data_IF_392408889044
#
_entry.id   IF_392408889044
#
_cell.length_a   1.000
_cell.length_b   1.000
_cell.length_c   1.000
_cell.angle_alpha   90.00
_cell.angle_beta   90.00
_cell.angle_gamma   90.00
#
_symmetry.space_group_name_H-M   'P 1'
#
loop_
_entity.id
_entity.type
_entity.pdbx_description
1 polymer ?
#
# COMPACT_ATOMS: atom_id res chain seq x y z
N UNK A 1 4.32 -0.18 22.82
CA UNK A 1 3.22 0.64 21.96
C UNK A 1 2.73 -0.41 21.02
N UNK A 2 1.54 -1.39 20.85
CA UNK A 2 1.16 -2.31 20.09
C UNK A 2 1.62 -1.22 18.70
N UNK A 3 1.70 -2.31 17.53
CA UNK A 3 1.78 -1.63 16.48
C UNK A 3 0.68 -0.97 15.82
N UNK A 4 0.20 0.28 15.29
CA UNK A 4 -0.98 0.65 14.90
C UNK A 4 -1.14 -0.24 13.90
N UNK A 5 -2.76 -0.56 13.45
CA UNK A 5 -2.98 -1.41 12.25
C UNK A 5 -3.49 -0.54 11.16
N UNK A 6 -3.04 -1.50 10.27
CA UNK A 6 -3.31 -0.34 8.70
C UNK A 6 -4.54 -1.08 7.11
N UNK A 7 -4.91 0.05 7.38
CA UNK A 7 -5.91 -1.08 6.11
C UNK A 7 -5.52 -1.29 4.71
N UNK A 8 -5.56 -2.04 4.07
CA UNK A 8 -4.91 -1.86 2.80
C UNK A 8 -5.85 -3.25 2.22
N UNK A 9 -6.39 -2.58 0.86
CA UNK A 9 -6.05 -3.84 -0.59
C UNK A 9 -5.15 -4.87 -0.57
N UNK A 10 -5.95 -6.00 -1.40
CA UNK A 10 -5.37 -6.97 -1.87
C UNK A 10 -5.36 -7.32 -3.29
N UNK A 11 -3.74 -7.73 -3.87
CA UNK A 11 -4.25 -8.47 -5.18
C UNK A 11 -3.38 -9.74 -5.57
N UNK A 12 -3.00 -10.79 -6.32
CA UNK A 12 -2.46 -11.45 -6.94
C UNK A 12 -3.06 -12.76 -6.59
N UNK A 13 -2.04 -13.69 -5.89
CA UNK A 13 -2.65 -15.03 -5.37
C UNK A 13 -3.12 -15.35 -4.64
N UNK A 14 -4.11 -16.10 -4.69
CA UNK A 14 -5.38 -16.85 -3.51
C UNK A 14 -4.79 -16.59 -2.27
N UNK A 15 -5.88 -16.25 -1.44
CA UNK A 15 -5.71 -16.48 -0.17
C UNK A 15 -5.09 -18.12 0.58
N UNK A 16 -4.28 -18.42 1.10
CA UNK A 16 -3.18 -19.22 1.38
C UNK A 16 -2.50 -20.11 0.17
N UNK A 17 -2.72 -19.78 -0.87
CA UNK A 17 -1.76 -20.10 -1.93
C UNK A 17 -0.30 -19.22 -1.94
N UNK A 18 -0.15 -17.84 -1.71
CA UNK A 18 0.72 -16.91 -1.99
C UNK A 18 2.10 -17.80 -1.08
N UNK A 19 2.95 -17.78 -1.74
CA UNK A 19 4.33 -18.11 -1.35
C UNK A 19 5.69 -16.97 -1.02
N UNK A 20 4.86 -15.95 -1.43
CA UNK A 20 5.79 -14.34 -1.38
C UNK A 20 4.65 -13.18 -0.99
N UNK A 21 5.03 -12.57 -0.47
CA UNK A 21 4.27 -11.41 -0.56
C UNK A 21 4.97 -9.54 -0.88
N UNK A 22 4.56 -8.72 -1.72
CA UNK A 22 5.21 -7.16 -1.61
C UNK A 22 4.22 -6.65 -1.16
N UNK A 23 4.68 -5.59 -0.30
CA UNK A 23 4.00 -4.47 0.45
C UNK A 23 4.07 -2.75 -0.31
N UNK A 24 3.56 -2.28 -0.99
CA UNK A 24 3.84 -1.10 -1.46
C UNK A 24 3.71 0.14 -0.03
N UNK A 25 4.41 0.93 -0.78
CA UNK A 25 4.62 1.99 0.58
C UNK A 25 4.53 3.03 -0.31
N UNK A 26 3.52 4.00 -0.14
CA UNK A 26 3.03 4.85 -0.92
C UNK A 26 3.93 6.31 -0.96
N UNK A 27 3.88 7.29 -1.55
CA UNK A 27 4.91 8.68 -1.29
C UNK A 27 4.11 9.47 -0.57
N UNK A 28 4.71 10.68 -0.18
CA UNK A 28 3.71 11.65 0.62
C UNK A 28 2.44 12.13 -0.31
N UNK A 29 1.23 12.35 0.26
CA UNK A 29 -0.27 12.64 -0.02
C UNK A 29 -0.43 11.69 -1.30
N UNK A 30 -0.13 10.46 -1.31
CA UNK A 30 -0.94 9.74 -2.22
C UNK A 30 -1.73 8.56 -1.20
N UNK A 31 -2.10 7.49 -2.08
CA UNK A 31 -3.17 6.33 -1.11
C UNK A 31 -2.55 5.16 -1.42
N UNK A 32 -3.11 4.26 -0.55
CA UNK A 32 -2.51 2.99 -1.40
C UNK A 32 -2.64 2.48 -2.66
N UNK A 33 -4.19 2.71 -3.19
CA UNK A 33 -4.85 2.40 -4.23
C UNK A 33 -4.06 2.64 -5.75
N UNK A 34 -3.37 3.34 -5.61
CA UNK A 34 -2.61 4.07 -6.75
C UNK A 34 -1.55 3.17 -6.58
N UNK A 35 -0.63 2.46 -5.99
CA UNK A 35 0.35 1.60 -6.19
C UNK A 35 0.00 0.34 -6.02
N UNK A 36 -0.92 0.28 -5.26
CA UNK A 36 -1.85 -1.75 -5.63
C UNK A 36 -2.07 -1.57 -7.21
N UNK A 37 -2.22 -0.49 -8.33
CA UNK A 37 -2.11 -0.83 -9.84
C UNK A 37 -0.92 -1.31 -10.40
N UNK A 38 0.17 -1.08 -9.43
CA UNK A 38 1.56 -1.81 -10.02
C UNK A 38 1.52 -3.43 -10.05
N UNK A 39 0.57 -3.90 -8.81
CA UNK A 39 0.48 -5.25 -8.96
C UNK A 39 -0.03 -5.68 -10.14
N UNK A 40 -0.41 -5.28 -11.39
CA UNK A 40 -1.25 -5.68 -12.53
C UNK A 40 -0.31 -5.89 -13.38
N UNK A 41 1.10 -4.88 -13.99
CA UNK A 41 1.59 -5.64 -14.56
C UNK A 41 2.72 -6.83 -14.07
N UNK A 42 2.93 -6.85 -12.85
CA UNK A 42 3.79 -7.24 -11.97
C UNK A 42 3.33 -9.08 -11.59
N UNK A 43 1.77 -9.24 -11.87
CA UNK A 43 1.67 -10.47 -11.06
C UNK A 43 1.73 -11.67 -12.39
N UNK A 44 2.08 -11.43 -13.35
CA UNK A 44 2.45 -12.46 -14.79
C UNK A 44 3.49 -12.96 -14.42
N UNK A 45 4.21 -11.96 -13.93
CA UNK A 45 5.60 -12.47 -13.88
C UNK A 45 6.23 -12.92 -12.32
N UNK A 46 5.09 -12.67 -11.07
CA UNK A 46 5.59 -12.75 -9.92
C UNK A 46 4.03 -13.81 -9.54
N UNK A 47 3.51 -15.07 -9.95
CA UNK A 47 2.44 -15.66 -9.91
C UNK A 47 2.14 -16.19 -8.68
N UNK A 48 2.84 -16.25 -7.65
CA UNK A 48 2.92 -16.95 -6.40
C UNK A 48 2.84 -15.63 -5.58
N UNK A 49 2.63 -14.52 -6.01
CA UNK A 49 2.81 -13.18 -4.96
C UNK A 49 1.46 -12.98 -4.47
N UNK A 50 1.30 -12.07 -3.30
CA UNK A 50 0.22 -11.62 -2.76
C UNK A 50 0.95 -10.47 -2.57
N UNK A 51 -0.09 -9.19 -3.51
CA UNK A 51 0.09 -7.73 -3.16
C UNK A 51 -0.82 -7.13 -2.04
N UNK A 52 -0.18 -6.29 -1.52
CA UNK A 52 -0.71 -5.39 -0.51
C UNK A 52 -0.39 -3.77 -0.71
N UNK A 53 -0.76 -2.55 -0.32
CA UNK A 53 -0.87 -1.40 -0.73
C UNK A 53 -1.43 -0.65 0.62
N UNK A 54 -0.86 -1.02 1.57
CA UNK A 54 -2.11 0.29 2.75
C UNK A 54 -1.95 1.84 2.65
N UNK A 55 -2.69 2.20 2.95
CA UNK A 55 -3.06 3.74 3.59
C UNK A 55 -2.38 3.78 4.36
N UNK A 56 -1.29 4.97 4.35
CA UNK A 56 -0.90 5.79 5.70
C UNK A 56 -1.95 6.29 6.68
N UNK A 57 -1.04 6.17 8.06
CA UNK A 57 -2.44 6.17 8.89
C UNK A 57 -2.47 8.12 9.35
N UNK A 58 -2.09 8.81 8.48
CA UNK A 58 -2.78 10.25 8.66
C UNK A 58 -3.13 10.62 7.49
N UNK A 59 -3.97 11.07 7.66
CA UNK A 59 -4.42 12.49 6.17
C UNK A 59 -3.14 13.21 5.84
N UNK A 60 -3.19 13.81 4.77
CA UNK A 60 -2.04 14.29 4.61
C UNK A 60 -2.84 16.04 4.36
N UNK A 61 -1.95 17.19 4.90
CA UNK A 61 -2.64 17.91 4.97
C UNK A 61 -2.75 19.15 3.33
N UNK A 62 -2.19 18.79 2.64
CA UNK A 62 -2.07 19.14 0.94
C UNK A 62 -2.82 18.51 -0.37
N UNK A 63 -3.35 17.20 0.30
CA UNK A 63 -4.25 16.85 -0.72
C UNK A 63 -5.43 16.11 -0.08
N UNK A 64 -6.66 16.22 0.15
CA UNK A 64 -7.59 16.11 0.89
C UNK A 64 -8.23 14.52 0.76
N UNK A 65 -7.48 13.72 -0.12
CA UNK A 65 -7.87 12.15 -0.56
C UNK A 65 -5.98 11.35 -0.79
N UNK A 66 -5.27 12.33 -0.11
CA UNK A 66 -4.17 11.50 0.16
C UNK A 66 -3.77 11.33 1.94
N UNK A 67 -2.52 10.58 2.01
CA UNK A 67 -2.50 9.93 3.21
C UNK A 67 -0.81 10.71 3.36
N UNK A 68 -0.27 10.44 4.31
CA UNK A 68 1.09 10.43 4.94
C UNK A 68 1.40 9.34 6.24
N UNK A 69 2.83 8.91 6.31
CA UNK A 69 3.40 8.04 7.11
C UNK A 69 3.82 8.65 8.57
N UNK A 70 4.06 10.45 7.77
CA UNK A 70 4.60 11.19 9.14
C UNK A 70 4.50 12.52 8.67
N UNK A 71 4.48 13.65 9.19
CA UNK A 71 4.16 14.97 8.74
C UNK A 71 5.89 15.16 8.21
N UNK A 72 5.75 16.39 6.84
CA UNK A 72 6.45 16.64 6.91
C UNK A 72 6.62 18.33 6.85
N UNK A 73 7.39 18.56 7.87
CA UNK A 73 7.26 20.33 8.73
C UNK A 73 7.53 21.24 8.08
N UNK A 74 8.04 20.92 7.04
CA UNK A 74 8.34 22.51 6.09
C UNK A 74 7.63 22.74 4.94
N UNK A 75 6.61 21.21 4.31
CA UNK A 75 5.32 21.27 3.63
C UNK A 75 3.99 21.52 4.11
#
# INVERSE_FOLDING_TARGET
>A
MPPRPLKSARKGAPKGSARSVVIFVHGYGANGADLLGLADPLAPHLKQTAFYAPDAPESCPGNPFGFQWFPIPWL
#
